data_IF_807479826337
#
_entry.id   IF_807479826337
#
_cell.length_a   1.000
_cell.length_b   1.000
_cell.length_c   1.000
_cell.angle_alpha   90.00
_cell.angle_beta   90.00
_cell.angle_gamma   90.00
#
_symmetry.space_group_name_H-M   'P 1'
#
loop_
_entity.id
_entity.type
_entity.pdbx_description
1 polymer ?
#
# COMPACT_ATOMS: atom_id res chain seq x y z
N UNK A 1 -22.89 -0.25 6.36
CA UNK A 1 -22.51 -0.11 4.86
C UNK A 1 -20.69 0.85 5.22
N UNK A 2 -20.27 0.27 4.68
CA UNK A 2 -19.05 -0.08 4.27
C UNK A 2 -18.07 1.08 3.56
N UNK A 3 -17.38 2.75 3.95
CA UNK A 3 -17.39 3.36 2.66
C UNK A 3 -15.39 3.25 2.48
N UNK A 4 -15.19 3.78 0.65
CA UNK A 4 -14.09 3.25 0.80
C UNK A 4 -13.70 4.63 -0.16
N UNK A 5 -12.31 4.65 0.00
CA UNK A 5 -11.84 6.00 -0.29
C UNK A 5 -10.60 5.50 -1.49
N UNK A 6 -10.31 6.07 -2.50
CA UNK A 6 -9.10 6.15 -3.32
C UNK A 6 -8.41 7.18 -2.88
N UNK A 7 -7.37 7.31 -2.12
CA UNK A 7 -6.48 8.82 -2.03
C UNK A 7 -5.74 9.28 -3.23
N UNK A 8 -4.97 8.21 -3.92
CA UNK A 8 -3.98 8.32 -4.86
C UNK A 8 -4.04 7.00 -5.91
N UNK A 9 -3.41 7.28 -6.87
CA UNK A 9 -3.11 6.22 -7.56
C UNK A 9 -1.86 6.89 -8.33
N UNK A 10 -0.60 6.39 -8.37
CA UNK A 10 0.43 6.89 -9.13
C UNK A 10 1.63 5.66 -9.64
N UNK A 11 2.53 6.07 -10.42
CA UNK A 11 3.34 5.03 -10.69
C UNK A 11 4.62 5.33 -10.18
N UNK A 12 5.08 4.08 -10.04
CA UNK A 12 5.97 3.75 -8.73
C UNK A 12 7.10 2.85 -9.59
N UNK A 13 8.21 3.13 -9.38
CA UNK A 13 9.33 2.29 -9.63
C UNK A 13 8.98 0.73 -8.18
N UNK A 14 9.10 -0.52 -8.68
CA UNK A 14 9.25 -1.48 -7.83
C UNK A 14 9.53 -2.70 -8.36
N UNK A 15 10.89 -3.21 -7.54
CA UNK A 15 11.28 -4.76 -8.35
C UNK A 15 11.94 -4.39 -9.62
N UNK A 16 12.75 -3.09 -9.56
CA UNK A 16 13.73 -3.04 -10.65
C UNK A 16 12.58 -2.74 -11.91
N UNK A 17 10.99 -2.60 -12.14
CA UNK A 17 10.35 -2.18 -12.91
C UNK A 17 9.35 -1.20 -12.66
N UNK A 18 8.23 -0.89 -13.68
CA UNK A 18 7.43 -0.06 -13.91
C UNK A 18 6.45 -0.62 -12.54
N UNK A 19 6.14 0.24 -11.54
CA UNK A 19 4.89 -0.50 -11.00
C UNK A 19 4.24 0.66 -10.77
N UNK A 20 2.97 0.07 -9.49
CA UNK A 20 1.94 1.45 -8.79
C UNK A 20 2.62 1.60 -7.69
N UNK A 21 1.69 2.45 -6.85
CA UNK A 21 1.43 2.29 -5.75
C UNK A 21 -0.02 3.44 -5.60
N UNK A 22 -1.09 2.96 -4.80
CA UNK A 22 -2.03 3.07 -4.35
C UNK A 22 -2.59 2.98 -2.99
N UNK A 23 -3.20 4.55 -2.93
CA UNK A 23 -3.03 4.92 -1.27
C UNK A 23 -5.05 4.85 -1.25
N UNK A 24 -5.62 4.39 -0.11
CA UNK A 24 -6.83 3.85 0.11
C UNK A 24 -7.34 4.23 1.38
N UNK A 25 -8.75 4.66 1.65
CA UNK A 25 -9.34 4.51 3.54
C UNK A 25 -10.41 4.28 3.07
N UNK A 26 -10.46 3.28 4.27
CA UNK A 26 -11.95 2.48 4.40
C UNK A 26 -12.45 2.61 5.96
N UNK A 27 -13.82 2.30 6.22
CA UNK A 27 -14.24 2.60 7.10
C UNK A 27 -15.10 1.00 7.39
N UNK A 28 -13.84 0.45 8.61
CA UNK A 28 -14.29 -1.11 8.83
C UNK A 28 -15.55 -0.75 9.48
N UNK A 29 -16.00 -2.20 9.89
CA UNK A 29 -17.07 -2.75 11.05
C UNK A 29 -17.60 -2.23 12.21
N UNK A 30 -16.37 -1.76 12.94
CA UNK A 30 -16.41 -0.52 14.01
C UNK A 30 -16.03 0.87 14.19
N UNK A 31 -16.67 0.84 12.91
CA UNK A 31 -16.68 2.29 12.47
C UNK A 31 -15.02 3.09 12.72
N UNK A 32 -13.92 2.71 12.85
CA UNK A 32 -12.69 2.86 12.78
C UNK A 32 -12.03 2.63 11.16
N UNK A 33 -12.00 4.67 11.02
CA UNK A 33 -11.09 4.62 10.04
C UNK A 33 -9.81 3.98 9.39
N UNK A 34 -9.26 3.03 8.28
CA UNK A 34 -8.38 2.50 8.11
C UNK A 34 -7.94 3.11 6.86
N UNK A 35 -6.00 2.92 6.98
CA UNK A 35 -5.94 3.51 5.90
C UNK A 35 -4.83 2.68 5.19
N UNK A 36 -4.48 2.72 3.87
CA UNK A 36 -3.70 1.42 3.31
C UNK A 36 -3.19 2.11 2.34
N UNK A 37 -1.98 1.31 1.84
CA UNK A 37 -0.84 1.60 0.99
C UNK A 37 -0.53 -0.14 0.14
N UNK A 38 -0.64 0.09 -0.93
CA UNK A 38 -0.33 -0.99 -1.70
C UNK A 38 0.88 -0.54 -2.81
N UNK A 39 1.57 -1.18 -3.09
CA UNK A 39 2.95 -1.41 -3.88
C UNK A 39 2.72 -2.53 -4.51
N UNK A 40 2.60 -2.43 -5.98
CA UNK A 40 2.90 -3.66 -6.77
C UNK A 40 3.39 -3.18 -8.01
N UNK A 41 3.54 -4.53 -9.09
CA UNK A 41 4.34 -4.38 -10.37
C UNK A 41 3.98 -5.40 -10.79
N UNK A 42 4.50 -5.77 -12.14
CA UNK A 42 4.09 -6.89 -12.91
C UNK A 42 5.19 -7.60 -13.39
N UNK A 43 5.60 -8.44 -13.61
CA UNK A 43 7.07 -8.86 -13.62
C UNK A 43 6.61 -10.06 -14.06
N UNK A 44 7.63 -10.66 -15.21
CA UNK A 44 7.22 -11.93 -16.05
C UNK A 44 6.02 -12.13 -16.29
N UNK A 45 4.45 -11.76 -16.26
CA UNK A 45 3.56 -12.10 -16.47
C UNK A 45 3.04 -12.34 -14.48
N UNK A 46 3.63 -12.18 -13.95
CA UNK A 46 3.28 -12.16 -12.70
C UNK A 46 3.12 -10.89 -12.01
N UNK A 47 1.80 -10.51 -10.97
CA UNK A 47 1.49 -9.89 -10.26
C UNK A 47 2.08 -10.23 -8.70
N UNK A 48 3.22 -8.92 -8.31
CA UNK A 48 3.63 -8.92 -6.82
C UNK A 48 3.32 -7.64 -6.41
N UNK A 49 2.48 -7.89 -4.93
CA UNK A 49 2.15 -7.08 -4.74
C UNK A 49 2.66 -7.22 -2.89
N UNK A 50 3.02 -6.04 -2.42
CA UNK A 50 2.86 -5.66 -0.94
C UNK A 50 1.90 -4.50 -0.55
N UNK A 51 1.43 -5.19 0.92
CA UNK A 51 -0.14 -4.03 1.21
C UNK A 51 0.42 -3.58 3.16
N UNK A 52 0.17 -1.98 3.18
CA UNK A 52 -0.28 -2.20 4.51
C UNK A 52 -1.18 -1.65 4.63
N UNK A 53 -1.74 -2.01 5.83
CA UNK A 53 -3.02 -1.38 6.08
C UNK A 53 -2.72 -1.36 7.82
N UNK A 54 -3.26 -0.43 8.16
CA UNK A 54 -3.89 0.03 9.43
C UNK A 54 -4.56 1.40 9.88
N UNK A 55 -5.11 1.01 10.95
CA UNK A 55 -5.87 2.36 11.98
C UNK A 55 -4.94 3.84 11.55
N UNK A 56 -5.93 4.70 10.66
CA UNK A 56 -5.49 5.52 10.29
C UNK A 56 -4.84 6.63 11.38
N UNK A 57 -5.56 6.60 12.47
CA UNK A 57 -5.17 7.84 13.37
C UNK A 57 -3.91 7.31 14.10
N UNK A 58 -3.44 6.80 14.16
CA UNK A 58 -1.74 6.81 14.78
C UNK A 58 -1.43 5.53 14.06
N UNK A 59 -1.90 4.06 14.29
CA UNK A 59 -1.00 3.45 13.47
C UNK A 59 -0.12 3.14 12.19
N UNK A 60 -1.35 4.04 11.18
CA UNK A 60 -0.42 3.76 9.78
C UNK A 60 0.57 4.86 9.92
N UNK A 61 0.88 5.71 10.28
CA UNK A 61 2.39 7.19 10.57
C UNK A 61 2.75 6.26 10.94
N UNK A 62 2.98 5.01 11.88
CA UNK A 62 3.65 4.94 12.74
C UNK A 62 4.19 3.51 12.40
N UNK A 63 3.54 2.91 11.55
CA UNK A 63 4.22 1.90 11.22
C UNK A 63 4.50 1.91 9.14
N UNK A 64 4.44 3.34 8.91
CA UNK A 64 4.76 3.63 7.34
C UNK A 64 6.29 3.33 6.75
N UNK A 65 7.10 3.90 7.52
CA UNK A 65 8.14 3.41 7.48
C UNK A 65 9.18 2.10 7.60
N UNK A 66 8.42 1.22 8.31
CA UNK A 66 8.61 0.28 8.05
C UNK A 66 8.48 -0.84 6.77
N UNK A 67 6.87 -0.15 6.80
CA UNK A 67 6.53 -0.71 5.17
C UNK A 67 7.33 -0.26 3.93
N UNK A 68 7.77 1.16 4.20
CA UNK A 68 8.23 1.73 3.36
C UNK A 68 9.82 1.03 2.70
N UNK A 69 10.51 0.64 4.18
CA UNK A 69 11.61 0.23 3.75
C UNK A 69 11.71 -1.44 3.39
N UNK A 70 10.54 -1.93 3.69
CA UNK A 70 10.21 -3.42 2.89
C UNK A 70 10.08 -3.22 1.41
N UNK A 71 9.29 -2.38 1.09
CA UNK A 71 9.24 -1.76 -0.19
C UNK A 71 10.94 -1.60 -0.94
N UNK A 72 11.47 -1.20 -0.40
CA UNK A 72 12.63 -0.34 -0.95
C UNK A 72 13.84 -1.70 -0.77
N UNK A 73 13.61 -2.56 0.38
CA UNK A 73 14.29 -3.64 0.29
C UNK A 73 13.92 -5.22 -0.37
N UNK A 74 12.88 -4.89 -1.44
CA UNK A 74 12.15 -6.23 -2.30
C UNK A 74 12.92 -5.35 -3.85
N UNK A 75 13.95 -6.02 -3.77
CA UNK A 75 14.35 -5.86 -4.99
C UNK A 75 14.51 -6.97 -5.61
N UNK A 76 14.47 -7.08 -7.13
CA UNK A 76 14.77 -8.42 -7.95
C UNK A 76 15.98 -8.57 -8.11
N UNK A 77 16.71 -9.61 -8.05
CA UNK A 77 17.82 -9.96 -8.08
C UNK A 77 18.21 -10.37 -9.09
#
# INVERSE_FOLDING_TARGET
TIDFRTLSLQPRSFLGTNGFQFDYEHLDGDELWRKGRAVGAIVDGRLYLILFDAARSHYYAAGLPDFEAIVASAQRR
#
